data_IF_787013022813
#
_entry.id   IF_787013022813
#
_cell.length_a   1.000
_cell.length_b   1.000
_cell.length_c   1.000
_cell.angle_alpha   90.00
_cell.angle_beta   90.00
_cell.angle_gamma   90.00
#
_symmetry.space_group_name_H-M   'P 1'
#
loop_
_entity.id
_entity.type
_entity.pdbx_description
1 polymer ?
#
# COMPACT_ATOMS: atom_id res chain seq x y z
N UNK A 1 10.13 5.00 18.64
CA UNK A 1 8.91 5.16 18.59
C UNK A 1 8.39 4.36 17.61
N UNK A 2 8.01 3.45 17.14
CA UNK A 2 7.66 2.36 16.40
C UNK A 2 6.93 3.01 15.54
N UNK A 3 7.08 3.15 14.26
CA UNK A 3 5.92 3.58 12.73
C UNK A 3 5.02 2.50 12.80
N UNK A 4 4.88 1.21 13.64
CA UNK A 4 3.48 0.88 13.66
C UNK A 4 2.19 1.00 14.65
N UNK A 5 2.82 2.03 14.95
CA UNK A 5 1.80 2.83 16.73
C UNK A 5 0.82 4.08 15.74
N UNK A 6 1.01 4.05 14.45
CA UNK A 6 0.63 5.20 13.82
C UNK A 6 -0.82 5.21 13.38
N UNK A 7 -1.85 5.26 14.58
CA UNK A 7 -3.17 5.00 14.45
C UNK A 7 -3.64 6.73 13.99
N UNK A 8 -4.59 6.38 12.65
CA UNK A 8 -4.72 7.33 11.69
C UNK A 8 -6.88 7.26 12.92
N UNK A 9 -7.06 8.42 13.35
CA UNK A 9 -8.36 8.19 13.95
C UNK A 9 -8.44 7.15 14.89
N UNK A 10 -7.36 6.84 15.84
CA UNK A 10 -7.81 5.58 16.66
C UNK A 10 -7.81 3.76 16.14
N UNK A 11 -7.90 4.18 14.75
CA UNK A 11 -7.63 2.31 14.10
C UNK A 11 -6.05 2.24 13.34
N UNK A 12 -5.55 1.53 13.14
CA UNK A 12 -4.35 1.14 12.47
C UNK A 12 -4.72 0.94 11.25
N UNK A 13 -3.84 1.42 9.80
CA UNK A 13 -4.08 1.04 8.79
C UNK A 13 -2.97 0.04 8.23
N UNK A 14 -3.79 -0.88 7.41
CA UNK A 14 -3.14 -1.74 6.89
C UNK A 14 -2.84 -1.73 5.54
N UNK A 15 -1.80 -1.27 4.87
CA UNK A 15 -1.21 -1.43 3.30
C UNK A 15 -0.24 -2.11 2.94
N UNK A 16 -0.82 -3.08 2.10
CA UNK A 16 -0.02 -3.38 0.68
C UNK A 16 0.28 -2.98 -0.76
N UNK A 17 1.43 -2.57 -0.91
CA UNK A 17 1.67 -2.15 -2.39
C UNK A 17 2.73 -2.34 -2.80
N UNK A 18 3.13 -2.94 -4.35
CA UNK A 18 3.80 -2.59 -5.09
C UNK A 18 5.23 -2.05 -5.73
N UNK A 19 6.18 -2.75 -5.34
CA UNK A 19 7.29 -2.19 -5.14
C UNK A 19 7.76 -1.21 -6.23
N UNK A 20 7.38 -1.96 -6.99
CA UNK A 20 7.98 -1.39 -8.91
C UNK A 20 6.75 -0.34 -9.33
N UNK A 21 5.52 -0.74 -9.76
CA UNK A 21 4.75 0.08 -9.68
C UNK A 21 3.87 1.18 -9.12
N UNK A 22 4.30 1.34 -7.74
CA UNK A 22 3.34 1.80 -6.94
C UNK A 22 2.17 1.19 -6.83
N UNK A 23 1.71 0.00 -7.27
CA UNK A 23 -0.05 -0.06 -7.33
C UNK A 23 -0.14 -0.62 -6.08
N UNK A 24 -1.20 0.07 -5.45
CA UNK A 24 -1.91 -0.52 -4.39
C UNK A 24 -3.02 -1.57 -4.28
N UNK A 25 -2.26 -2.92 -3.83
CA UNK A 25 -3.24 -3.89 -3.56
C UNK A 25 -4.45 -3.83 -2.70
N UNK A 26 -4.08 -3.52 -1.71
CA UNK A 26 -5.46 -2.93 -0.98
C UNK A 26 -4.70 -2.03 0.17
N UNK A 27 -5.93 -1.51 0.96
CA UNK A 27 -5.52 -0.59 1.89
C UNK A 27 -6.95 -0.69 2.73
N UNK A 28 -6.75 -0.84 4.44
CA UNK A 28 -7.77 -1.37 5.13
C UNK A 28 -7.26 -0.87 6.43
N UNK A 29 -8.70 -0.19 7.20
CA UNK A 29 -8.76 0.20 8.52
C UNK A 29 -9.15 -1.41 9.13
N UNK A 30 -7.52 -1.00 10.29
CA UNK A 30 -8.06 -2.27 11.42
C UNK A 30 -8.09 -2.25 12.94
N UNK A 31 -9.14 -2.40 13.96
CA UNK A 31 -8.96 -2.02 15.01
C UNK A 31 -7.77 -2.47 16.09
N UNK A 32 -7.19 -3.58 15.20
CA UNK A 32 -5.66 -4.31 16.06
C UNK A 32 -5.06 -4.20 14.85
N UNK A 33 -3.36 -4.58 14.88
CA UNK A 33 -2.24 -5.32 14.24
C UNK A 33 -2.34 -6.32 14.67
N UNK A 34 -3.25 -7.41 14.71
CA UNK A 34 -3.02 -9.00 15.04
C UNK A 34 -2.08 -9.93 14.43
N UNK A 35 -1.34 -10.78 14.08
CA UNK A 35 -0.97 -11.70 13.37
C UNK A 35 -2.21 -12.35 12.73
N UNK A 36 -2.68 -12.83 13.40
CA UNK A 36 -4.31 -13.77 12.86
C UNK A 36 -5.62 -12.66 12.12
N UNK A 37 -5.21 -11.15 12.37
CA UNK A 37 -5.96 -10.12 10.94
C UNK A 37 -5.31 -10.58 9.73
N UNK A 38 -4.29 -10.09 10.47
CA UNK A 38 -2.86 -9.35 9.14
C UNK A 38 -2.80 -10.63 8.28
N UNK A 39 -2.55 -12.05 8.69
CA UNK A 39 -2.99 -13.25 7.88
C UNK A 39 -4.15 -12.96 7.08
N UNK A 40 -5.09 -13.26 7.37
CA UNK A 40 -6.45 -13.23 6.86
C UNK A 40 -6.65 -11.66 5.84
N UNK A 41 -6.23 -10.90 6.17
CA UNK A 41 -5.97 -10.01 4.75
C UNK A 41 -5.44 -10.53 3.66
N UNK A 42 -3.58 -10.51 3.62
CA UNK A 42 -2.99 -11.01 3.03
C UNK A 42 -3.17 -12.59 1.87
N UNK A 43 -4.13 -13.34 2.82
CA UNK A 43 -4.85 -14.50 2.50
C UNK A 43 -6.09 -14.06 1.25
N UNK A 44 -6.83 -13.04 1.72
CA UNK A 44 -7.96 -11.87 0.94
C UNK A 44 -7.09 -11.62 -0.57
N UNK A 45 -5.78 -10.67 -0.08
CA UNK A 45 -5.30 -9.63 -1.41
C UNK A 45 -4.50 -11.06 -2.27
N UNK A 46 -4.26 -12.24 -1.99
CA UNK A 46 -3.42 -13.23 -2.47
C UNK A 46 -4.76 -14.05 -3.32
N UNK A 47 -5.92 -14.24 -2.73
CA UNK A 47 -7.19 -14.85 -3.33
C UNK A 47 -7.31 -13.85 -4.34
N UNK A 48 -6.92 -12.34 -4.24
CA UNK A 48 -7.59 -11.87 -5.57
C UNK A 48 -6.52 -11.53 -6.49
N UNK A 49 -5.37 -11.54 -6.01
CA UNK A 49 -4.41 -11.31 -7.33
C UNK A 49 -3.65 -12.31 -7.66
N UNK A 50 -3.91 -13.54 -7.06
CA UNK A 50 -2.96 -14.53 -7.41
C UNK A 50 -1.27 -15.07 -6.23
N UNK A 51 -1.57 -16.21 -6.13
CA UNK A 51 -0.43 -16.30 -5.33
C UNK A 51 0.82 -16.53 -5.57
N UNK A 52 1.90 -15.61 -4.81
CA UNK A 52 3.45 -15.23 -5.16
C UNK A 52 3.75 -16.91 -5.15
N UNK A 53 4.83 -16.88 -6.15
CA UNK A 53 5.87 -18.00 -6.26
C UNK A 53 6.39 -17.95 -5.24
N UNK A 54 6.88 -17.26 -4.16
CA UNK A 54 7.72 -17.91 -2.91
C UNK A 54 7.18 -15.86 -2.04
N UNK A 55 7.45 -16.23 -0.87
CA UNK A 55 7.84 -14.98 -0.27
C UNK A 55 9.03 -14.44 0.81
N UNK A 56 10.25 -13.67 0.33
CA UNK A 56 11.12 -13.31 1.39
C UNK A 56 11.16 -12.25 1.84
N UNK A 57 10.88 -12.60 3.18
CA UNK A 57 11.20 -11.29 3.94
C UNK A 57 12.53 -10.47 4.54
N UNK A 58 12.40 -9.35 3.63
CA UNK A 58 13.55 -8.25 4.05
C UNK A 58 12.97 -7.05 5.19
N UNK A 59 13.86 -7.29 6.21
CA UNK A 59 14.17 -6.12 7.11
C UNK A 59 15.10 -5.37 6.94
N UNK A 60 13.91 -4.14 7.49
CA UNK A 60 15.24 -3.03 7.27
C UNK A 60 16.06 -3.19 8.19
N UNK A 61 17.61 -2.20 8.48
CA UNK A 61 18.26 -1.91 9.22
C UNK A 61 17.51 -0.74 10.48
N UNK A 62 18.01 -1.16 11.89
CA UNK A 62 17.45 0.18 12.97
C UNK A 62 18.17 1.27 12.60
N UNK A 63 17.67 2.08 12.87
CA UNK A 63 17.22 3.74 12.53
C UNK A 63 17.95 3.73 10.84
N UNK A 64 16.99 3.08 9.75
CA UNK A 64 17.13 3.48 8.47
C UNK A 64 15.95 4.09 7.99
N UNK A 65 15.67 5.33 8.20
CA UNK A 65 14.41 5.42 7.69
C UNK A 65 14.24 6.14 6.50
N UNK A 66 15.50 6.14 5.37
CA UNK A 66 15.49 5.91 4.05
C UNK A 66 14.86 4.88 3.00
N UNK A 67 14.86 3.92 3.93
CA UNK A 67 14.40 2.64 3.11
C UNK A 67 12.57 2.35 3.42
N UNK A 68 12.18 2.97 4.33
CA UNK A 68 10.72 3.39 4.49
C UNK A 68 10.14 4.56 3.66
N UNK A 69 10.58 5.08 3.19
CA UNK A 69 10.21 6.49 2.36
C UNK A 69 9.18 6.18 1.14
N UNK A 70 9.00 5.01 0.46
CA UNK A 70 8.00 4.68 -0.21
C UNK A 70 6.61 4.56 0.16
N UNK A 71 6.25 3.58 1.27
CA UNK A 71 5.64 3.63 2.17
C UNK A 71 4.98 4.87 2.95
N UNK A 72 5.76 5.67 3.62
CA UNK A 72 5.75 6.76 4.15
C UNK A 72 4.93 7.81 3.27
N UNK A 73 5.68 8.30 2.21
CA UNK A 73 4.97 8.74 1.30
C UNK A 73 3.53 8.54 1.49
N UNK A 74 3.44 7.05 1.01
CA UNK A 74 2.17 6.72 0.62
C UNK A 74 1.05 7.19 1.71
N UNK A 75 1.71 6.85 2.85
CA UNK A 75 1.02 6.75 4.16
C UNK A 75 0.43 8.41 4.44
N UNK A 76 1.33 9.54 4.06
CA UNK A 76 1.33 10.82 3.81
C UNK A 76 0.38 11.80 3.24
N UNK A 77 0.62 10.85 1.99
CA UNK A 77 -0.55 10.92 1.09
C UNK A 77 -2.23 10.36 1.36
N UNK A 78 -1.97 9.08 1.75
CA UNK A 78 -3.29 8.50 2.37
C UNK A 78 -4.50 9.99 3.52
N UNK A 79 -3.24 9.93 4.15
CA UNK A 79 -3.70 10.91 5.22
C UNK A 79 -4.38 12.51 4.90
N UNK A 80 -3.57 13.03 4.18
CA UNK A 80 -3.84 14.24 3.21
C UNK A 80 -4.94 14.19 2.22
N UNK A 81 -5.09 12.93 1.57
CA UNK A 81 -6.29 13.18 0.39
C UNK A 81 -7.10 12.27 0.89
N UNK A 82 -7.95 11.41 1.50
CA UNK A 82 -8.94 10.68 2.16
C UNK A 82 -9.72 11.31 2.95
N UNK A 83 -9.96 12.43 3.15
CA UNK A 83 -10.70 13.44 4.37
C UNK A 83 -11.47 14.18 3.04
N UNK A 84 -10.72 14.29 1.60
CA UNK A 84 -11.41 14.62 0.13
C UNK A 84 -12.75 13.85 0.08
N UNK A 85 -12.39 12.57 0.10
CA UNK A 85 -13.42 11.03 0.04
C UNK A 85 -14.08 10.94 0.69
N UNK A 86 -14.76 11.54 1.99
CA UNK A 86 -15.37 11.13 2.90
C UNK A 86 -15.04 10.07 3.54
N UNK A 87 -13.45 9.53 3.73
CA UNK A 87 -12.78 8.46 4.38
C UNK A 87 -13.03 7.24 3.64
N UNK A 88 -13.59 7.25 2.50
CA UNK A 88 -13.67 6.17 1.73
C UNK A 88 -12.52 5.77 0.95
N UNK A 89 -12.01 4.64 1.52
CA UNK A 89 -10.13 3.80 1.12
C UNK A 89 -10.36 3.21 0.28
N UNK A 90 -11.75 2.84 -0.23
CA UNK A 90 -11.93 1.80 -1.45
C UNK A 90 -12.06 3.05 -2.77
N UNK A 91 -12.74 4.07 -2.51
CA UNK A 91 -12.30 5.75 -3.49
C UNK A 91 -11.21 5.67 -3.63
N UNK A 92 -10.28 6.18 -2.24
CA UNK A 92 -8.97 6.63 -2.42
C UNK A 92 -8.32 5.56 -3.59
N UNK A 93 -8.45 4.61 -3.11
CA UNK A 93 -7.57 3.68 -3.36
C UNK A 93 -7.87 3.09 -5.05
N UNK A 94 -8.92 3.16 -5.75
CA UNK A 94 -9.50 3.31 -7.21
C UNK A 94 -8.53 5.03 -7.46
N UNK A 95 -8.76 6.28 -6.93
CA UNK A 95 -8.19 7.46 -7.57
C UNK A 95 -6.49 6.78 -7.62
N UNK A 96 -5.96 7.19 -6.54
CA UNK A 96 -4.68 6.84 -5.85
C UNK A 96 -3.81 5.28 -7.17
N UNK A 97 -4.66 4.64 -7.46
CA UNK A 97 -4.42 3.83 -8.71
C UNK A 97 -4.22 3.96 -10.21
N UNK A 98 -5.75 4.35 -10.15
CA UNK A 98 -6.00 4.61 -11.79
C UNK A 98 -6.17 6.25 -12.64
N UNK A 99 -5.88 7.14 -11.63
CA UNK A 99 -5.99 8.95 -11.52
C UNK A 99 -4.60 9.57 -11.40
N UNK A 100 -4.09 8.85 -10.09
CA UNK A 100 -3.00 9.67 -9.94
C UNK A 100 -2.01 9.31 -10.34
N UNK A 101 -1.38 10.53 -11.08
CA UNK A 101 0.11 10.49 -11.94
C UNK A 101 1.24 10.78 -10.28
N UNK A 102 2.71 9.97 -10.79
CA UNK A 102 3.21 9.59 -10.24
C UNK A 102 4.60 10.27 -10.56
N UNK A 103 5.70 10.86 -9.99
CA UNK A 103 7.17 11.73 -10.25
C UNK A 103 7.37 10.37 -10.57
N UNK A 104 7.95 9.58 -10.46
CA UNK A 104 8.71 8.44 -9.93
C UNK A 104 8.27 7.22 -11.00
N UNK A 105 7.34 7.48 -11.94
CA UNK A 105 6.76 6.45 -12.98
C UNK A 105 6.04 7.63 -13.84
N UNK A 106 7.17 8.75 -14.49
CA UNK A 106 7.29 9.51 -15.43
C UNK A 106 6.15 10.03 -15.68
N UNK A 107 4.94 10.59 -14.74
CA UNK A 107 3.65 10.99 -14.61
C UNK A 107 2.72 9.74 -15.05
N UNK A 108 2.71 8.52 -15.20
CA UNK A 108 2.09 7.70 -15.48
C UNK A 108 1.30 7.16 -13.66
N UNK A 109 0.02 6.34 -14.06
CA UNK A 109 -0.56 6.25 -12.88
C UNK A 109 -0.16 4.26 -12.70
N UNK A 110 -0.21 3.82 -11.14
CA UNK A 110 -0.05 2.77 -10.80
C UNK A 110 -0.55 1.32 -11.56
N UNK A 111 -1.80 1.76 -12.08
CA UNK A 111 -2.34 0.57 -12.79
C UNK A 111 -1.87 0.46 -14.03
N UNK A 112 -1.17 1.83 -14.98
CA UNK A 112 -0.22 1.54 -15.85
C UNK A 112 0.45 0.70 -16.35
N UNK A 113 1.35 1.42 -14.94
CA UNK A 113 2.59 0.36 -15.06
C UNK A 113 2.53 -1.19 -14.51
N UNK A 114 1.68 -1.42 -13.67
CA UNK A 114 1.48 -2.61 -12.72
C UNK A 114 0.77 -3.63 -14.09
N UNK A 115 -0.18 -2.97 -15.01
CA UNK A 115 -0.47 -3.91 -16.09
C UNK A 115 0.24 -3.82 -17.38
N UNK A 116 0.93 -3.23 -17.34
CA UNK A 116 1.80 -2.96 -18.44
C UNK A 116 2.46 -4.39 -19.20
N UNK A 117 1.93 -4.54 -20.36
CA UNK A 117 2.47 -5.77 -20.54
C UNK A 117 4.30 -6.26 -21.01
N UNK A 118 5.14 -5.18 -20.55
CA UNK A 118 6.41 -5.05 -20.74
C UNK A 118 6.80 -6.08 -19.54
N UNK A 119 6.23 -5.63 -18.67
CA UNK A 119 6.92 -6.37 -17.03
C UNK A 119 6.54 -7.71 -17.08
N UNK A 120 5.45 -8.16 -18.48
CA UNK A 120 5.18 -9.80 -18.16
C UNK A 120 6.35 -10.54 -18.95
N UNK A 121 7.10 -10.21 -20.01
CA UNK A 121 7.74 -11.16 -20.49
C UNK A 121 9.22 -10.54 -20.41
#
# INVERSE_FOLDING_TARGET
MDVSDQKVKGKYCFAVIDDCSRYCLGVFEINRATTAVITKLLDKLVEKHGKPRGIKHIRTAIHSPTTTGKIERFFQTLEKELPFYNNDLDFFRLRYNHFRPHISLEKKCPADVYFDFIHLF
#
